data_IF_980589828261
#
_entry.id   IF_980589828261
#
_cell.length_a   1.000
_cell.length_b   1.000
_cell.length_c   1.000
_cell.angle_alpha   90.00
_cell.angle_beta   90.00
_cell.angle_gamma   90.00
#
_symmetry.space_group_name_H-M   'P 1'
#
loop_
_entity.id
_entity.type
_entity.pdbx_description
1 polymer ?
#
# COMPACT_ATOMS: atom_id res chain seq x y z
N UNK A 1 36.50 3.11 10.21
CA UNK A 1 36.38 3.34 8.57
C UNK A 1 35.21 2.24 8.33
N UNK A 2 35.60 0.69 8.38
CA UNK A 2 34.63 -0.21 7.59
C UNK A 2 33.43 -0.03 8.44
N UNK A 3 33.02 0.04 9.67
CA UNK A 3 31.73 0.30 10.60
C UNK A 3 30.94 1.56 9.94
N UNK A 4 31.61 2.46 9.55
CA UNK A 4 31.31 3.56 9.02
C UNK A 4 30.48 3.41 7.49
N UNK A 5 31.10 2.54 6.81
CA UNK A 5 30.81 2.24 5.42
C UNK A 5 29.61 1.29 5.49
N UNK A 6 29.44 0.65 7.18
CA UNK A 6 28.42 -0.26 6.50
C UNK A 6 27.00 -0.02 7.27
N UNK A 7 27.15 1.33 8.27
CA UNK A 7 25.93 2.35 8.46
C UNK A 7 25.53 3.02 7.26
N UNK A 8 26.42 3.35 6.36
CA UNK A 8 26.37 4.36 5.63
C UNK A 8 25.41 3.14 4.36
N UNK A 9 25.99 1.74 3.89
CA UNK A 9 25.31 1.47 3.34
C UNK A 9 23.57 1.11 3.65
N UNK A 10 23.61 0.68 5.10
CA UNK A 10 22.56 0.60 5.61
C UNK A 10 21.00 1.65 5.20
N UNK A 11 21.90 2.55 5.77
CA UNK A 11 21.17 3.80 5.54
C UNK A 11 20.84 4.20 4.08
N UNK A 12 21.28 3.74 3.32
CA UNK A 12 21.30 3.52 1.83
C UNK A 12 20.25 2.57 1.29
N UNK A 13 20.21 1.41 1.87
CA UNK A 13 19.34 -0.02 1.37
C UNK A 13 18.04 0.57 2.00
N UNK A 14 17.87 1.09 3.26
CA UNK A 14 16.29 1.17 3.63
C UNK A 14 15.54 2.65 2.88
N UNK A 15 16.45 2.94 1.91
CA UNK A 15 15.88 4.18 1.44
C UNK A 15 14.80 3.27 -0.26
N UNK A 16 15.69 2.16 -0.35
CA UNK A 16 14.94 1.55 -1.88
C UNK A 16 13.93 0.89 -1.45
N UNK A 17 13.16 0.61 -0.53
CA UNK A 17 12.06 -0.60 -0.14
C UNK A 17 10.61 0.69 0.22
N UNK A 18 10.69 2.05 -0.59
CA UNK A 18 9.54 2.30 -0.39
C UNK A 18 8.52 2.28 -1.38
N UNK A 19 7.26 1.40 -0.60
CA UNK A 19 6.27 0.47 -1.70
C UNK A 19 5.56 2.20 -2.19
N UNK A 20 5.28 2.15 -3.74
CA UNK A 20 4.85 2.87 -4.39
C UNK A 20 2.87 2.90 -3.09
N UNK A 21 2.49 3.78 -3.23
CA UNK A 21 1.02 3.55 -2.81
C UNK A 21 0.27 4.26 -3.21
N UNK A 22 -1.24 4.04 -3.44
CA UNK A 22 -2.40 4.79 -4.37
C UNK A 22 -3.31 5.59 -3.44
N UNK A 23 -3.74 6.41 -3.37
CA UNK A 23 -4.54 7.45 -2.36
C UNK A 23 -6.11 7.08 -2.89
N UNK A 24 -6.86 6.48 -1.47
CA UNK A 24 -8.05 6.57 -1.63
C UNK A 24 -8.46 7.20 -0.36
N UNK A 25 -9.06 8.38 -0.81
CA UNK A 25 -9.68 9.09 -0.18
C UNK A 25 -11.29 8.82 0.56
N UNK A 26 -11.89 7.90 -0.18
CA UNK A 26 -13.27 7.08 0.44
C UNK A 26 -13.15 6.21 1.69
N UNK A 27 -13.16 6.14 2.43
CA UNK A 27 -13.13 5.35 3.56
C UNK A 27 -13.45 3.79 3.50
N UNK A 28 -15.01 3.91 2.36
CA UNK A 28 -16.53 2.69 2.51
C UNK A 28 -15.60 1.98 1.22
N UNK A 29 -14.72 2.85 0.81
CA UNK A 29 -14.54 2.09 -0.87
C UNK A 29 -13.23 1.31 -0.73
N UNK A 30 -11.99 2.35 0.24
CA UNK A 30 -10.93 1.21 1.25
C UNK A 30 -11.29 -0.28 2.00
N UNK A 31 -12.48 0.16 2.64
CA UNK A 31 -13.29 -0.80 3.50
C UNK A 31 -13.62 -2.24 2.38
N UNK A 32 -14.06 -1.76 1.09
CA UNK A 32 -14.44 -2.56 0.23
C UNK A 32 -13.21 -3.64 0.05
N UNK A 33 -12.09 -2.45 -0.31
CA UNK A 33 -10.60 -3.06 -0.89
C UNK A 33 -9.99 -4.23 0.38
N UNK A 34 -10.31 -4.03 1.79
CA UNK A 34 -9.87 -4.68 2.88
C UNK A 34 -10.92 -6.17 2.61
N UNK A 35 -11.93 -5.93 2.88
CA UNK A 35 -12.78 -7.09 2.42
C UNK A 35 -12.79 -7.89 1.60
N UNK A 36 -12.36 -7.23 -0.01
CA UNK A 36 -11.61 -8.13 -0.83
C UNK A 36 -10.32 -8.71 -0.99
N UNK A 37 -9.58 -8.52 0.31
CA UNK A 37 -8.09 -8.98 0.45
C UNK A 37 -7.48 -8.10 -0.35
N UNK A 38 -7.20 -6.83 -0.72
CA UNK A 38 -6.48 -6.02 -1.73
C UNK A 38 -5.68 -4.94 -0.74
N UNK A 39 -6.61 -4.90 0.73
CA UNK A 39 -5.31 -4.23 1.45
C UNK A 39 -5.66 -5.09 2.98
N UNK A 40 -4.94 -4.61 4.03
CA UNK A 40 -5.33 -4.73 5.45
C UNK A 40 -5.20 -3.92 6.04
N UNK A 41 -5.98 -4.14 7.36
CA UNK A 41 -5.63 -3.46 8.62
C UNK A 41 -6.99 -2.27 8.52
N UNK A 42 -7.05 -1.30 8.71
CA UNK A 42 -8.39 0.11 8.82
C UNK A 42 -8.20 0.46 8.03
N UNK A 43 -9.15 1.75 7.52
CA UNK A 43 -8.94 2.53 6.13
C UNK A 43 -7.88 3.32 7.00
N UNK A 44 -6.98 3.77 6.06
CA UNK A 44 -5.75 5.01 5.94
C UNK A 44 -6.24 5.77 5.24
N UNK A 45 -6.51 5.85 4.23
CA UNK A 45 -6.64 6.46 3.25
C UNK A 45 -5.59 6.29 1.76
N UNK A 46 -4.56 4.79 2.06
CA UNK A 46 -3.74 4.58 1.11
C UNK A 46 -3.24 2.91 0.86
N UNK A 47 -3.43 2.88 -0.38
CA UNK A 47 -3.48 1.28 -0.37
C UNK A 47 -2.11 0.89 -1.44
N UNK A 48 -0.90 -0.05 -0.88
CA UNK A 48 -0.56 -0.27 -1.91
C UNK A 48 -0.64 -0.80 -2.98
N UNK A 49 0.24 0.27 -4.17
CA UNK A 49 -0.11 -0.25 -5.50
C UNK A 49 0.09 -0.97 -5.75
N UNK A 50 1.10 -1.86 -5.40
CA UNK A 50 1.26 -3.53 -5.70
C UNK A 50 -0.07 -4.10 -5.78
N UNK A 51 -0.61 -4.15 -4.73
CA UNK A 51 -1.73 -4.92 -4.54
C UNK A 51 -2.91 -4.77 -5.47
N UNK A 52 -3.19 -3.26 -5.81
CA UNK A 52 -4.48 -3.41 -6.97
C UNK A 52 -3.88 -3.12 -8.55
N UNK A 53 -3.12 -2.92 -8.91
CA UNK A 53 -2.28 -2.74 -10.34
C UNK A 53 -2.57 -3.42 -11.36
N UNK A 54 -3.13 -4.58 -10.77
CA UNK A 54 -3.62 -5.65 -11.82
C UNK A 54 -4.87 -5.85 -11.61
N UNK A 55 -5.75 -5.60 -10.64
CA UNK A 55 -7.05 -5.35 -10.53
C UNK A 55 -7.99 -4.94 -11.37
N UNK A 56 -8.55 -5.29 -12.83
CA UNK A 56 -8.88 -4.89 -13.98
C UNK A 56 -10.57 -5.09 -13.38
N UNK A 57 -11.72 -5.44 -12.62
CA UNK A 57 -12.60 -5.94 -12.40
C UNK A 57 -13.22 -5.83 -10.72
N UNK A 58 -13.44 -5.17 -10.03
CA UNK A 58 -13.82 -4.72 -8.52
C UNK A 58 -15.64 -5.16 -8.57
N UNK A 59 -16.07 -5.94 -7.91
CA UNK A 59 -17.38 -5.97 -7.46
C UNK A 59 -17.76 -5.60 -6.20
N UNK A 60 -17.94 -4.01 -6.36
CA UNK A 60 -18.39 -3.05 -5.32
C UNK A 60 -20.14 -2.75 -4.89
N UNK A 61 -20.68 -3.86 -5.93
CA UNK A 61 -22.53 -3.57 -6.09
C UNK A 61 -22.77 -3.67 -4.42
N UNK A 62 -23.73 -2.55 -4.37
CA UNK A 62 -24.70 -2.70 -3.38
C UNK A 62 -23.58 -2.15 -1.46
N UNK A 63 -22.50 -1.82 -2.59
CA UNK A 63 -21.58 -0.94 -1.08
C UNK A 63 -21.88 0.16 -0.52
N UNK A 64 -22.97 0.42 -1.34
CA UNK A 64 -23.34 2.28 -1.06
C UNK A 64 -21.98 3.33 -1.34
N UNK A 65 -20.65 3.13 -2.39
CA UNK A 65 -19.89 3.55 -2.34
C UNK A 65 -19.87 4.23 -3.96
#
# INVERSE_FOLDING_TARGET
MKTLITLFTAVLLSQAISAQTTLIPDANFEQALIDLGHDTGIPDGSVPTGNINTVSALNVSWKNI
#
